data_IF_269008830464
#
_entry.id   IF_269008830464
#
_cell.length_a   1.000
_cell.length_b   1.000
_cell.length_c   1.000
_cell.angle_alpha   90.00
_cell.angle_beta   90.00
_cell.angle_gamma   90.00
#
_symmetry.space_group_name_H-M   'P 1'
#
loop_
_entity.id
_entity.type
_entity.pdbx_description
1 polymer ?
#
# COMPACT_ATOMS: atom_id res chain seq x y z
N UNK A 1 -15.84 23.31 31.18
CA UNK A 1 -15.82 23.70 30.27
C UNK A 1 -15.20 22.59 29.07
N UNK A 2 -15.98 21.92 29.12
CA UNK A 2 -15.54 20.31 27.77
C UNK A 2 -16.91 20.25 26.94
N UNK A 3 -18.15 21.21 26.74
CA UNK A 3 -19.25 20.75 26.08
C UNK A 3 -19.25 20.47 24.82
N UNK A 4 -17.90 21.30 24.07
CA UNK A 4 -18.02 21.71 22.90
C UNK A 4 -17.43 20.26 21.65
N UNK A 5 -16.59 19.28 21.93
CA UNK A 5 -16.02 18.18 21.09
C UNK A 5 -16.86 17.31 21.11
N UNK A 6 -17.42 16.65 22.30
CA UNK A 6 -18.57 15.33 22.30
C UNK A 6 -19.72 15.99 21.34
N UNK A 7 -20.12 16.98 20.79
CA UNK A 7 -21.32 16.88 20.08
C UNK A 7 -20.85 17.39 18.80
N UNK A 8 -19.71 17.40 18.14
CA UNK A 8 -19.37 17.10 16.81
C UNK A 8 -18.77 15.62 16.56
N UNK A 9 -18.06 15.07 17.39
CA UNK A 9 -17.66 13.76 17.30
C UNK A 9 -18.55 13.07 16.60
N UNK A 10 -20.07 12.56 17.32
CA UNK A 10 -21.04 11.78 16.94
C UNK A 10 -21.65 12.08 15.37
N UNK A 11 -21.36 13.32 15.18
CA UNK A 11 -21.99 14.05 13.82
C UNK A 11 -21.52 13.75 12.60
N UNK A 12 -20.16 14.03 12.61
CA UNK A 12 -19.16 14.14 11.79
C UNK A 12 -18.64 12.36 11.56
N UNK A 13 -18.98 11.32 12.93
CA UNK A 13 -18.43 10.10 12.92
C UNK A 13 -19.52 9.52 11.67
N UNK A 14 -20.88 9.59 11.59
CA UNK A 14 -21.59 9.09 10.79
C UNK A 14 -22.02 9.50 9.71
N UNK A 15 -21.60 8.78 8.40
CA UNK A 15 -21.86 8.86 7.20
C UNK A 15 -23.11 9.08 7.05
N UNK A 16 -23.80 10.12 6.60
CA UNK A 16 -25.59 10.25 6.85
C UNK A 16 -25.85 9.75 5.24
N UNK A 17 -27.05 9.26 5.35
CA UNK A 17 -27.56 8.95 4.09
C UNK A 17 -27.49 9.23 2.93
N UNK A 18 -27.59 10.35 2.74
CA UNK A 18 -27.51 11.48 2.08
C UNK A 18 -25.62 11.44 1.37
N UNK A 19 -25.24 11.62 2.04
CA UNK A 19 -23.42 11.16 1.96
C UNK A 19 -23.43 9.78 1.44
N UNK A 20 -23.91 9.03 1.71
CA UNK A 20 -23.38 7.54 1.54
C UNK A 20 -24.45 7.56 0.13
N UNK A 21 -25.34 8.22 -0.41
CA UNK A 21 -25.64 7.93 -1.76
C UNK A 21 -24.78 8.89 -2.83
N UNK A 22 -24.08 9.94 -2.30
CA UNK A 22 -23.22 11.00 -3.10
C UNK A 22 -21.92 10.00 -3.02
N UNK A 23 -21.47 9.49 -1.73
CA UNK A 23 -20.39 8.18 -2.19
C UNK A 23 -20.18 7.65 -3.42
N UNK A 24 -21.50 7.10 -3.59
CA UNK A 24 -21.87 5.90 -5.03
C UNK A 24 -21.57 6.72 -6.14
N UNK A 25 -21.46 8.13 -6.36
CA UNK A 25 -21.64 8.83 -7.14
C UNK A 25 -20.28 9.54 -7.92
N UNK A 26 -19.16 9.42 -6.87
CA UNK A 26 -17.74 9.95 -6.77
C UNK A 26 -17.64 9.63 -8.37
N UNK A 27 -16.76 10.11 -9.07
CA UNK A 27 -16.21 9.94 -10.12
C UNK A 27 -14.83 9.74 -9.64
N UNK A 28 -13.82 8.98 -10.21
CA UNK A 28 -12.62 8.31 -10.44
C UNK A 28 -11.61 10.21 -10.10
N UNK A 29 -11.38 10.94 -10.21
CA UNK A 29 -10.72 12.19 -9.93
C UNK A 29 -11.02 12.63 -8.49
N UNK A 30 -11.99 12.58 -8.13
CA UNK A 30 -12.35 12.79 -7.02
C UNK A 30 -12.36 12.07 -5.91
N UNK A 31 -12.48 10.71 -6.17
CA UNK A 31 -12.11 9.23 -5.51
C UNK A 31 -10.34 9.48 -4.92
N UNK A 32 -9.76 9.86 -5.92
CA UNK A 32 -8.21 10.08 -5.89
C UNK A 32 -7.86 11.62 -4.94
N UNK A 33 -8.86 12.21 -4.85
CA UNK A 33 -8.69 13.67 -4.19
C UNK A 33 -9.12 13.07 -2.90
N UNK A 34 -10.16 12.30 -2.43
CA UNK A 34 -10.20 11.95 -1.37
C UNK A 34 -8.97 10.38 -0.45
N UNK A 35 -8.97 10.25 -1.74
CA UNK A 35 -7.52 8.98 -0.91
C UNK A 35 -6.11 9.73 -0.69
N UNK A 36 -5.83 10.93 -1.40
CA UNK A 36 -4.99 11.84 -1.41
C UNK A 36 -4.99 12.52 0.43
N UNK A 37 -5.98 13.58 0.38
CA UNK A 37 -6.64 13.86 1.66
C UNK A 37 -6.84 12.85 2.92
N UNK A 38 -7.38 11.95 2.82
CA UNK A 38 -6.76 11.03 4.00
C UNK A 38 -5.02 10.57 4.29
N UNK A 39 -4.58 10.87 3.51
CA UNK A 39 -2.91 10.10 3.69
C UNK A 39 -2.86 11.86 4.51
N UNK A 40 -3.12 12.60 3.97
CA UNK A 40 -3.19 13.85 4.31
C UNK A 40 -3.01 14.28 5.96
N UNK A 41 -4.36 14.04 6.02
CA UNK A 41 -4.87 14.00 7.61
C UNK A 41 -4.39 12.58 8.31
N UNK A 42 -4.01 11.58 7.83
CA UNK A 42 -3.35 10.56 8.52
C UNK A 42 -1.51 11.37 9.15
N UNK A 43 -1.20 11.86 8.18
CA UNK A 43 -0.01 12.65 8.33
C UNK A 43 0.01 13.62 9.19
N UNK A 44 -1.41 14.41 9.10
CA UNK A 44 -1.66 15.81 10.38
C UNK A 44 -1.68 15.07 11.28
N UNK A 45 -2.46 13.94 11.96
CA UNK A 45 -3.04 13.12 12.90
C UNK A 45 -1.88 12.70 13.75
N UNK A 46 -0.79 12.40 12.65
CA UNK A 46 0.63 11.86 13.79
C UNK A 46 1.78 12.65 13.91
N UNK A 47 1.47 13.85 13.06
CA UNK A 47 2.05 14.78 13.44
C UNK A 47 2.17 15.28 15.09
N UNK A 48 0.59 15.75 15.02
CA UNK A 48 -0.49 16.73 16.45
C UNK A 48 -0.33 15.43 17.29
N UNK A 49 -0.44 13.81 17.10
CA UNK A 49 -0.08 13.04 18.32
C UNK A 49 1.32 12.91 18.86
N UNK A 50 2.34 13.36 18.18
CA UNK A 50 3.71 13.69 18.38
C UNK A 50 3.66 14.62 19.43
N UNK A 51 3.44 15.85 19.02
CA UNK A 51 3.12 16.70 20.10
C UNK A 51 2.29 16.72 21.69
N UNK A 52 1.40 15.95 21.40
CA UNK A 52 0.58 15.47 22.12
C UNK A 52 0.97 14.39 22.94
N UNK A 53 2.54 13.75 23.08
CA UNK A 53 3.08 12.54 23.28
C UNK A 53 3.32 13.07 24.29
N UNK A 54 3.37 12.87 25.61
CA UNK A 54 3.94 13.17 26.93
C UNK A 54 5.55 12.56 27.27
N UNK A 55 6.64 13.41 26.79
CA UNK A 55 7.74 12.99 27.27
C UNK A 55 8.35 12.67 28.80
N UNK A 56 8.17 11.79 28.85
CA UNK A 56 8.82 11.03 29.99
C UNK A 56 10.30 10.93 30.19
N UNK A 57 10.54 12.37 29.94
CA UNK A 57 12.14 13.15 30.39
C UNK A 57 12.26 13.60 31.93
N UNK A 58 12.34 12.67 32.65
CA UNK A 58 12.10 13.27 34.22
C UNK A 58 11.55 12.64 35.47
N UNK A 59 11.93 12.82 36.63
CA UNK A 59 11.03 12.38 37.50
C UNK A 59 9.67 12.91 37.89
N UNK A 60 9.38 13.67 37.33
CA UNK A 60 8.27 14.58 37.20
C UNK A 60 6.61 14.05 36.54
N UNK A 61 5.60 14.45 37.03
CA UNK A 61 4.40 14.33 36.44
C UNK A 61 4.73 15.09 34.61
N UNK A 62 4.27 14.03 33.44
CA UNK A 62 4.20 14.66 32.39
C UNK A 62 3.25 15.95 32.28
N UNK A 63 3.94 17.21 31.46
CA UNK A 63 3.20 18.45 31.39
C UNK A 63 2.29 18.05 30.62
N UNK A 64 0.77 18.09 30.80
CA UNK A 64 -0.11 17.89 30.06
C UNK A 64 -0.20 18.76 28.73
N UNK A 65 -0.45 17.97 27.18
CA UNK A 65 -0.30 18.79 26.19
C UNK A 65 -1.58 19.84 26.39
N UNK A 66 -1.13 20.77 25.19
CA UNK A 66 -2.05 21.92 25.00
C UNK A 66 -3.50 21.61 24.56
N UNK A 67 -4.17 22.34 25.22
CA UNK A 67 -5.66 21.72 24.87
C UNK A 67 -6.08 21.90 23.11
N UNK A 68 -5.46 23.34 22.72
CA UNK A 68 -5.85 23.36 21.49
C UNK A 68 -5.21 22.32 20.34
N UNK A 69 -4.02 21.68 20.95
CA UNK A 69 -3.13 21.06 20.23
C UNK A 69 -3.99 19.57 20.42
N UNK A 70 -4.50 19.21 21.62
CA UNK A 70 -5.70 18.02 21.58
C UNK A 70 -6.96 17.78 20.88
N UNK A 71 -7.61 19.12 21.12
CA UNK A 71 -8.79 19.15 20.37
C UNK A 71 -8.45 18.93 18.80
N UNK A 72 -7.35 19.97 18.19
CA UNK A 72 -6.97 19.68 17.05
C UNK A 72 -6.55 18.18 16.43
N UNK A 73 -6.27 17.28 17.19
CA UNK A 73 -5.64 15.65 17.09
C UNK A 73 -6.90 15.22 16.96
N UNK A 74 -8.13 15.41 17.64
CA UNK A 74 -9.23 14.88 18.01
C UNK A 74 -10.24 14.90 17.11
N UNK A 75 -9.77 16.03 16.31
CA UNK A 75 -10.80 16.49 15.67
C UNK A 75 -10.37 16.32 14.28
N UNK A 76 -9.07 15.82 13.74
CA UNK A 76 -8.10 15.58 12.65
C UNK A 76 -8.53 13.90 12.56
N UNK A 77 -8.74 12.99 13.58
CA UNK A 77 -9.09 11.45 14.26
C UNK A 77 -10.40 11.73 13.41
N UNK A 78 -11.43 11.88 14.08
CA UNK A 78 -12.66 11.89 13.56
C UNK A 78 -13.02 12.04 12.43
N UNK A 79 -12.27 13.21 11.25
CA UNK A 79 -12.40 13.37 10.01
C UNK A 79 -11.33 12.36 9.25
N UNK A 80 -10.36 11.46 9.56
CA UNK A 80 -9.93 10.71 8.94
C UNK A 80 -10.73 9.06 9.33
N UNK A 81 -11.76 9.42 9.71
CA UNK A 81 -12.51 8.05 10.07
C UNK A 81 -13.64 8.00 9.13
N UNK A 82 -13.77 9.43 8.63
CA UNK A 82 -15.20 9.43 7.43
C UNK A 82 -14.79 8.78 6.38
N UNK A 83 -13.70 9.45 5.60
CA UNK A 83 -12.71 9.03 4.09
C UNK A 83 -13.27 7.59 3.91
N UNK A 84 -12.63 6.77 4.92
CA UNK A 84 -12.78 5.41 4.84
C UNK A 84 -13.84 4.66 4.62
N UNK A 85 -15.28 5.35 5.51
CA UNK A 85 -16.51 4.51 5.09
C UNK A 85 -17.54 5.16 3.83
N UNK A 86 -16.82 6.65 3.52
CA UNK A 86 -17.49 6.87 1.69
C UNK A 86 -16.49 5.87 1.37
N UNK A 87 -15.26 5.63 0.84
CA UNK A 87 -14.75 5.10 -0.01
C UNK A 87 -14.68 3.36 0.34
N UNK A 88 -15.78 2.81 1.26
CA UNK A 88 -16.21 1.76 1.13
C UNK A 88 -17.76 1.41 0.35
N UNK A 89 -18.13 2.55 0.85
CA UNK A 89 -19.28 2.59 0.06
C UNK A 89 -19.33 2.92 -1.91
N UNK A 90 -17.90 3.60 -2.31
CA UNK A 90 -17.65 3.74 -3.64
C UNK A 90 -17.53 2.56 -3.76
N UNK A 91 -16.41 1.76 -3.37
CA UNK A 91 -16.12 0.60 -3.90
C UNK A 91 -16.94 -0.84 -3.60
N UNK A 92 -17.79 -1.28 -2.72
CA UNK A 92 -18.34 -1.91 -2.95
C UNK A 92 -19.36 -1.71 -4.38
N UNK A 93 -19.57 -0.99 -5.08
CA UNK A 93 -20.12 -0.61 -6.76
C UNK A 93 -19.41 -1.37 -7.51
N UNK A 94 -18.00 -2.47 -7.21
CA UNK A 94 -17.49 -2.97 -8.14
C UNK A 94 -16.76 -4.06 -8.29
N UNK A 95 -17.05 -5.14 -8.53
CA UNK A 95 -16.52 -6.62 -8.27
C UNK A 95 -14.93 -6.25 -8.19
N UNK A 96 -14.22 -6.47 -8.57
CA UNK A 96 -12.70 -6.06 -8.22
C UNK A 96 -12.39 -5.26 -6.92
N UNK A 97 -12.86 -4.55 -6.73
CA UNK A 97 -12.56 -3.39 -5.16
C UNK A 97 -13.17 -4.34 -4.44
N UNK A 98 -14.31 -5.21 -4.38
CA UNK A 98 -15.19 -6.03 -3.40
C UNK A 98 -14.06 -7.16 -3.49
N UNK A 99 -13.22 -8.22 -4.18
CA UNK A 99 -12.62 -8.40 -4.18
C UNK A 99 -11.15 -8.04 -3.63
N UNK A 100 -10.56 -7.05 -3.79
CA UNK A 100 -9.67 -6.56 -3.48
C UNK A 100 -9.38 -6.57 -1.64
N UNK A 101 -11.09 -6.05 -1.39
CA UNK A 101 -11.20 -5.44 0.02
C UNK A 101 -11.50 -6.88 0.47
N UNK A 102 -11.61 -8.18 0.05
CA UNK A 102 -11.47 -9.09 0.77
C UNK A 102 -10.50 -9.67 1.23
N UNK A 103 -9.18 -9.42 1.12
CA UNK A 103 -7.74 -9.79 0.97
C UNK A 103 -7.27 -8.83 1.73
N UNK A 104 -6.70 -10.41 2.82
CA UNK A 104 -6.54 -9.15 4.22
C UNK A 104 -5.37 -8.48 4.35
N UNK A 105 -5.90 -7.34 4.74
CA UNK A 105 -4.75 -6.17 4.39
C UNK A 105 -5.14 -4.29 3.61
N UNK A 106 -5.88 -5.05 2.66
CA UNK A 106 -6.50 -3.95 1.57
C UNK A 106 -7.96 -3.36 2.33
N UNK A 107 -7.73 -1.94 2.35
CA UNK A 107 -8.94 -1.63 3.66
C UNK A 107 -9.33 -0.71 2.28
N UNK A 108 -10.62 0.06 2.37
CA UNK A 108 -11.13 0.77 1.52
C UNK A 108 -10.63 2.02 0.86
N UNK A 109 -9.95 2.16 1.61
CA UNK A 109 -8.62 3.65 1.11
C UNK A 109 -7.95 2.80 0.16
N UNK A 110 -7.27 1.96 -0.01
CA UNK A 110 -6.10 1.01 -0.72
C UNK A 110 -6.81 1.00 -2.09
N UNK A 111 -8.35 0.07 -1.71
CA UNK A 111 -9.07 -0.04 -2.89
C UNK A 111 -9.43 0.83 -3.73
N UNK A 112 -10.31 1.68 -3.50
CA UNK A 112 -10.42 3.05 -4.03
C UNK A 112 -9.82 3.85 -4.94
N UNK A 113 -8.40 3.31 -3.99
CA UNK A 113 -7.09 4.18 -4.54
C UNK A 113 -6.59 3.55 -6.27
N UNK A 114 -6.21 2.35 -5.77
CA UNK A 114 -6.19 1.38 -6.99
C UNK A 114 -7.41 1.42 -8.46
N UNK A 115 -8.99 1.58 -8.08
CA UNK A 115 -10.04 1.66 -8.84
C UNK A 115 -8.98 3.00 -9.36
N UNK A 116 -9.07 4.14 -8.57
CA UNK A 116 -8.75 5.31 -9.35
C UNK A 116 -7.80 5.69 -10.21
N UNK A 117 -6.76 4.51 -9.76
CA UNK A 117 -5.58 4.74 -10.62
C UNK A 117 -5.13 4.08 -12.01
N UNK A 118 -6.40 2.90 -11.36
CA UNK A 118 -5.66 1.47 -12.68
C UNK A 118 -6.87 1.70 -13.41
N UNK A 119 -6.78 1.41 -14.43
CA UNK A 119 -7.77 1.22 -15.44
C UNK A 119 -7.26 0.46 -16.77
N UNK A 120 -7.82 -1.03 -16.08
CA UNK A 120 -7.39 -2.16 -16.60
C UNK A 120 -7.85 -2.36 -17.84
N UNK A 121 -9.15 -1.70 -18.45
CA UNK A 121 -9.50 -1.64 -19.89
C UNK A 121 -8.07 -1.46 -20.94
N UNK A 122 -7.13 0.12 -20.39
CA UNK A 122 -6.13 0.11 -21.37
C UNK A 122 -4.89 -0.88 -21.10
N UNK A 123 -5.22 -1.21 -19.55
CA UNK A 123 -3.56 -2.02 -19.04
C UNK A 123 -3.84 -3.72 -19.70
N UNK A 124 -3.40 -3.90 -21.15
CA UNK A 124 -3.60 -4.82 -21.54
C UNK A 124 -2.74 -6.04 -21.01
N UNK A 125 -1.84 -6.11 -20.13
CA UNK A 125 -1.26 -7.05 -19.54
C UNK A 125 -0.96 -6.74 -17.86
N UNK A 126 -0.67 -7.35 -16.85
CA UNK A 126 -0.38 -7.02 -15.65
C UNK A 126 1.10 -6.41 -15.58
N UNK A 127 2.05 -6.65 -16.13
CA UNK A 127 3.46 -6.13 -16.46
C UNK A 127 2.87 -4.25 -16.60
N UNK A 128 1.95 -4.14 -17.64
CA UNK A 128 1.51 -2.82 -17.73
C UNK A 128 1.24 -1.80 -16.77
N UNK A 129 0.34 -2.61 -15.65
CA UNK A 129 0.35 -2.21 -14.40
C UNK A 129 1.54 -2.06 -13.45
N UNK A 130 2.27 -2.91 -13.42
CA UNK A 130 3.52 -2.74 -12.54
C UNK A 130 4.68 -1.79 -13.64
N UNK A 131 4.49 -1.76 -14.51
CA UNK A 131 5.69 -0.08 -15.09
C UNK A 131 4.70 0.83 -14.86
N UNK A 132 3.23 1.14 -14.52
CA UNK A 132 2.81 2.26 -14.01
C UNK A 132 2.68 2.78 -12.66
N UNK A 133 2.79 1.42 -11.87
CA UNK A 133 3.17 1.75 -10.73
C UNK A 133 4.39 1.38 -10.21
N UNK A 134 5.67 1.59 -11.25
CA UNK A 134 6.71 1.88 -10.73
C UNK A 134 7.38 0.89 -10.24
N UNK A 135 6.65 -0.34 -10.39
CA UNK A 135 7.46 -1.60 -10.32
C UNK A 135 8.28 -2.69 -11.06
N UNK A 136 8.40 -2.09 -12.23
CA UNK A 136 9.02 -2.77 -13.74
C UNK A 136 10.57 -1.90 -12.88
N UNK A 137 11.35 -3.14 -12.59
CA UNK A 137 12.68 -3.30 -12.24
C UNK A 137 13.76 -2.30 -14.15
N UNK A 138 13.13 -2.49 -15.06
CA UNK A 138 13.76 -2.08 -15.97
C UNK A 138 13.62 -0.71 -16.46
N UNK A 139 12.88 0.11 -15.82
CA UNK A 139 12.38 1.69 -15.69
C UNK A 139 13.53 2.21 -14.76
N UNK A 140 13.77 3.34 -16.11
CA UNK A 140 14.86 4.50 -15.49
C UNK A 140 14.38 5.19 -15.46
N UNK A 141 14.85 6.14 -14.83
CA UNK A 141 13.93 7.38 -14.82
C UNK A 141 15.72 8.80 -14.37
N UNK A 142 15.53 9.67 -14.26
CA UNK A 142 16.79 10.80 -14.24
C UNK A 142 16.03 12.18 -13.29
N UNK A 143 17.17 12.59 -12.67
CA UNK A 143 16.38 13.69 -12.14
C UNK A 143 16.48 14.73 -12.64
N UNK A 144 15.24 15.68 -13.08
CA UNK A 144 14.86 16.78 -14.13
C UNK A 144 13.36 15.96 -15.19
N UNK A 145 13.53 14.49 -15.30
CA UNK A 145 13.01 14.06 -16.48
C UNK A 145 11.23 14.08 -16.00
N UNK A 146 10.33 13.78 -16.35
CA UNK A 146 8.76 13.24 -16.23
C UNK A 146 8.73 11.74 -16.01
N UNK A 147 8.57 11.46 -14.44
CA UNK A 147 8.52 10.30 -14.58
C UNK A 147 7.85 9.35 -15.01
N UNK A 148 8.12 8.25 -15.44
CA UNK A 148 7.32 7.25 -16.64
C UNK A 148 6.63 6.11 -15.37
N UNK A 149 6.17 6.87 -14.46
CA UNK A 149 5.13 6.08 -13.64
C UNK A 149 4.31 7.05 -12.88
N UNK A 150 3.30 6.21 -12.35
CA UNK A 150 2.39 7.34 -11.42
C UNK A 150 3.11 7.41 -9.99
N UNK A 151 3.55 8.32 -9.67
CA UNK A 151 3.97 8.69 -8.65
C UNK A 151 3.32 8.03 -7.00
N UNK A 152 1.96 8.41 -7.27
CA UNK A 152 1.05 8.40 -6.27
C UNK A 152 0.24 6.70 -6.37
N UNK A 153 0.06 6.67 -7.18
CA UNK A 153 -0.32 4.96 -7.40
C UNK A 153 1.19 3.72 -6.76
N UNK A 154 2.52 4.40 -6.74
CA UNK A 154 3.55 3.66 -6.40
C UNK A 154 3.95 3.63 -5.15
N UNK A 155 3.33 5.18 -4.12
CA UNK A 155 3.19 5.11 -2.71
C UNK A 155 2.47 4.21 -2.67
N UNK A 156 0.89 4.14 -3.16
CA UNK A 156 -0.07 2.94 -2.75
C UNK A 156 0.41 1.37 -2.55
N UNK A 157 1.29 1.34 -3.74
CA UNK A 157 2.35 -0.02 -3.95
C UNK A 157 3.25 -0.26 -2.86
N UNK A 158 3.40 0.64 -2.37
CA UNK A 158 4.01 0.71 -1.31
C UNK A 158 3.99 0.41 0.20
N UNK A 159 2.71 0.96 0.32
CA UNK A 159 1.77 0.42 1.52
C UNK A 159 0.84 -1.01 1.05
N UNK A 160 0.64 -1.35 0.46
CA UNK A 160 0.04 -1.98 -0.02
C UNK A 160 1.64 -3.62 0.38
N UNK A 161 2.48 -3.53 -0.29
CA UNK A 161 3.75 -4.31 0.72
C UNK A 161 3.66 -4.35 2.26
N UNK A 162 3.92 -2.84 2.89
CA UNK A 162 3.53 -2.18 3.79
C UNK A 162 2.37 -3.73 4.73
N UNK A 163 0.92 -3.10 4.30
CA UNK A 163 0.04 -4.04 4.59
C UNK A 163 0.21 -5.22 4.77
N UNK A 164 0.56 -5.93 3.91
CA UNK A 164 0.89 -7.50 3.80
C UNK A 164 1.70 -7.80 4.74
N UNK A 165 2.89 -7.33 4.70
CA UNK A 165 3.89 -7.74 5.77
C UNK A 165 3.41 -7.55 7.48
N UNK A 166 2.79 -6.40 7.49
CA UNK A 166 2.17 -5.94 8.98
C UNK A 166 1.29 -6.72 9.46
N UNK A 167 0.44 -7.95 8.58
CA UNK A 167 -0.07 -8.96 8.96
C UNK A 167 0.12 -10.61 8.40
N UNK A 168 1.36 -10.41 8.31
CA UNK A 168 2.09 -11.99 7.39
C UNK A 168 1.57 -12.81 8.44
N UNK A 169 1.56 -12.42 9.87
CA UNK A 169 0.99 -14.04 10.93
C UNK A 169 0.17 -14.57 11.31
N UNK A 170 -0.84 -13.34 10.04
CA UNK A 170 -2.69 -13.74 10.18
C UNK A 170 -2.44 -15.03 9.11
N UNK A 171 -3.63 -15.97 9.45
CA UNK A 171 -3.51 -17.44 8.79
C UNK A 171 -4.50 -16.64 7.12
N UNK A 172 -5.14 -15.82 7.52
CA UNK A 172 -6.05 -15.29 5.98
C UNK A 172 -5.26 -14.33 5.40
N UNK A 173 -3.94 -13.61 5.69
CA UNK A 173 -2.91 -12.84 5.17
C UNK A 173 -2.51 -13.83 3.96
N UNK A 174 -2.77 -14.41 3.01
CA UNK A 174 -2.40 -15.21 1.48
C UNK A 174 -1.05 -14.20 1.49
N UNK A 175 -1.05 -13.14 0.90
CA UNK A 175 -0.51 -12.26 0.50
C UNK A 175 1.58 -12.06 1.35
N UNK A 176 0.71 -11.73 2.60
CA UNK A 176 1.45 -11.75 3.66
C UNK A 176 2.89 -13.25 4.09
N UNK A 177 1.87 -14.22 3.77
CA UNK A 177 2.78 -15.46 3.76
C UNK A 177 3.44 -15.85 2.36
N UNK A 178 3.29 -15.04 1.23
CA UNK A 178 3.78 -15.35 0.07
C UNK A 178 5.41 -14.22 0.34
N UNK A 179 4.97 -12.90 0.89
CA UNK A 179 6.28 -11.96 1.63
C UNK A 179 6.90 -12.50 2.52
N UNK A 180 6.65 -13.24 3.34
CA UNK A 180 7.92 -13.92 4.31
C UNK A 180 7.87 -15.10 3.66
N UNK A 181 8.06 -16.16 2.55
CA UNK A 181 8.22 -16.91 2.11
C UNK A 181 9.13 -16.99 1.15
N UNK A 182 8.94 -15.01 0.34
CA UNK A 182 9.89 -14.77 0.09
C UNK A 182 11.22 -14.28 0.30
N UNK A 183 10.87 -13.85 1.59
CA UNK A 183 12.35 -13.11 2.52
C UNK A 183 13.17 -14.05 2.56
N UNK A 184 12.41 -15.53 3.07
CA UNK A 184 13.27 -16.54 3.66
C UNK A 184 14.24 -17.20 2.00
N UNK A 185 13.72 -17.66 0.89
CA UNK A 185 14.35 -17.31 -0.35
C UNK A 185 15.20 -16.53 -0.58
N UNK A 186 15.12 -15.05 -0.36
CA UNK A 186 15.95 -13.40 -0.22
C UNK A 186 17.01 -13.76 0.65
N UNK A 187 17.05 -13.96 1.99
CA UNK A 187 17.75 -14.30 3.16
C UNK A 187 18.92 -15.72 2.82
N UNK A 188 18.30 -16.60 2.06
CA UNK A 188 18.86 -17.87 2.01
C UNK A 188 20.00 -17.45 0.71
N UNK A 189 19.80 -16.93 -0.15
CA UNK A 189 20.36 -16.28 -1.65
C UNK A 189 21.69 -15.44 -1.26
N UNK A 190 20.89 -14.60 -0.18
CA UNK A 190 22.06 -13.86 0.44
C UNK A 190 22.82 -14.43 1.07
N UNK A 191 22.82 -15.25 1.70
CA UNK A 191 23.94 -15.68 2.38
C UNK A 191 24.72 -16.75 1.12
N UNK A 192 24.26 -17.53 0.35
CA UNK A 192 24.47 -17.45 -0.82
C UNK A 192 25.56 -16.91 -1.83
N UNK A 193 25.77 -16.02 -1.69
CA UNK A 193 26.13 -14.91 -2.44
C UNK A 193 25.61 -14.79 -3.98
N UNK A 194 24.60 -14.93 -3.79
CA UNK A 194 23.40 -14.52 -5.13
C UNK A 194 23.30 -13.08 -5.19
N UNK A 195 23.46 -12.33 -4.46
CA UNK A 195 23.57 -10.51 -4.37
C UNK A 195 25.37 -9.79 -4.27
N UNK A 196 26.15 -10.53 -4.50
CA UNK A 196 27.18 -9.53 -4.64
C UNK A 196 27.25 -8.83 -5.55
N UNK A 197 26.82 -9.19 -6.97
CA UNK A 197 26.69 -8.08 -8.10
C UNK A 197 25.96 -7.04 -7.42
N UNK A 198 24.61 -7.10 -6.87
CA UNK A 198 23.89 -6.43 -6.49
C UNK A 198 24.19 -5.23 -5.12
N UNK A 199 25.31 -6.19 -4.23
CA UNK A 199 26.15 -5.37 -3.43
C UNK A 199 27.21 -4.12 -3.80
N UNK A 200 27.74 -5.11 -4.75
CA UNK A 200 29.17 -3.92 -5.87
C UNK A 200 28.59 -3.03 -6.23
N UNK A 201 27.63 -2.97 -7.51
CA UNK A 201 26.66 -1.92 -7.82
C UNK A 201 26.07 -0.84 -7.43
N UNK A 202 25.24 -1.68 -6.00
CA UNK A 202 25.36 0.01 -4.73
C UNK A 202 26.26 0.43 -4.03
N UNK A 203 27.55 -0.26 -3.80
CA UNK A 203 28.65 0.66 -3.36
C UNK A 203 29.19 1.79 -4.66
N UNK A 204 29.54 1.32 -5.60
CA UNK A 204 29.90 2.27 -6.63
C UNK A 204 28.61 3.30 -7.06
N UNK A 205 27.42 3.23 -7.06
CA UNK A 205 26.50 3.67 -6.95
C UNK A 205 26.00 4.99 -6.36
N UNK A 206 26.38 4.80 -5.47
CA UNK A 206 25.88 5.36 -3.74
C UNK A 206 27.19 5.36 -2.68
N UNK A 207 27.30 6.67 -2.12
CA UNK A 207 27.89 6.93 -0.94
C UNK A 207 27.38 6.01 0.62
N UNK A 208 27.73 4.95 0.72
CA UNK A 208 26.96 4.99 2.00
C UNK A 208 27.93 4.99 3.08
N UNK A 209 27.24 5.77 4.03
CA UNK A 209 27.95 6.61 5.47
C UNK A 209 27.77 6.16 6.46
N UNK A 210 26.90 4.89 7.03
CA UNK A 210 26.51 4.49 7.98
C UNK A 210 27.72 2.93 7.76
N UNK A 211 28.65 2.35 8.83
CA UNK A 211 29.83 1.75 8.46
C UNK A 211 29.51 0.12 8.82
N UNK A 212 28.21 0.21 9.49
CA UNK A 212 27.93 -1.09 9.84
C UNK A 212 26.85 -1.50 8.15
N UNK A 213 26.28 -1.01 7.92
CA UNK A 213 25.59 -1.06 6.51
C UNK A 213 26.02 -0.89 5.28
N UNK A 214 27.57 0.06 5.49
CA UNK A 214 28.66 -0.41 4.40
C UNK A 214 29.33 -1.85 4.13
N UNK A 215 29.57 -2.70 5.65
CA UNK A 215 30.54 -3.57 5.69
C UNK A 215 29.83 -4.76 4.96
N UNK A 216 28.37 -4.41 5.01
CA UNK A 216 27.28 -5.45 4.69
C UNK A 216 27.66 -5.84 3.29
N UNK A 217 27.39 -4.51 2.84
CA UNK A 217 27.59 -4.52 0.95
C UNK A 217 29.31 -4.92 0.75
N UNK A 218 30.20 -4.34 1.57
CA UNK A 218 31.39 -5.09 1.15
C UNK A 218 32.06 -6.90 0.95
N UNK A 219 30.70 -7.04 2.39
CA UNK A 219 30.86 -8.84 2.08
C UNK A 219 29.69 -9.45 1.17
N UNK A 220 29.82 -8.90 -0.05
CA UNK A 220 28.73 -8.72 -1.15
C UNK A 220 27.54 -9.08 -0.52
N UNK A 221 26.87 -8.72 0.40
CA UNK A 221 25.53 -8.67 0.75
C UNK A 221 25.05 -7.66 0.86
N UNK A 222 23.40 -8.16 0.88
CA UNK A 222 22.46 -7.24 1.23
C UNK A 222 21.88 -6.86 2.29
N UNK A 223 21.39 -5.65 3.10
CA UNK A 223 21.13 -5.12 4.18
C UNK A 223 19.31 -5.97 4.38
N UNK A 224 19.19 -6.19 5.97
CA UNK A 224 18.17 -7.40 6.24
C UNK A 224 17.01 -6.36 4.95
N UNK A 225 16.76 -5.14 5.89
CA UNK A 225 15.58 -3.86 4.71
C UNK A 225 15.33 -3.78 3.78
N UNK A 226 16.47 -4.35 3.12
CA UNK A 226 16.58 -4.47 1.61
C UNK A 226 15.86 -5.83 1.12
N UNK A 227 16.28 -6.82 1.53
CA UNK A 227 15.95 -8.34 1.54
C UNK A 227 14.13 -8.15 1.91
N UNK A 228 13.67 -7.82 2.75
CA UNK A 228 12.29 -7.46 3.15
C UNK A 228 11.80 -6.50 2.01
N UNK A 229 11.94 -5.11 1.66
CA UNK A 229 11.56 -4.76 0.43
C UNK A 229 11.43 -5.54 -1.03
N UNK A 230 12.41 -6.60 -0.76
CA UNK A 230 12.21 -7.29 -2.56
C UNK A 230 10.92 -8.48 -2.03
N UNK A 231 10.88 -8.38 -0.87
CA UNK A 231 9.98 -9.46 -0.77
C UNK A 231 8.38 -9.21 -0.54
N UNK A 232 8.12 -7.96 0.34
CA UNK A 232 7.12 -6.74 -0.38
C UNK A 232 6.75 -6.89 -1.52
N UNK A 233 7.81 -6.34 -2.74
CA UNK A 233 7.61 -5.94 -3.71
C UNK A 233 6.99 -7.23 -4.19
N UNK A 234 7.55 -8.60 -4.00
CA UNK A 234 6.97 -9.41 -4.86
C UNK A 234 5.36 -9.95 -4.45
N UNK A 235 5.26 -9.98 -3.15
CA UNK A 235 3.89 -9.79 -2.91
C UNK A 235 2.73 -8.85 -3.50
N UNK A 236 3.21 -7.85 -3.04
CA UNK A 236 2.68 -6.69 -4.28
C UNK A 236 2.62 -6.68 -5.66
N UNK A 237 3.43 -6.99 -6.53
CA UNK A 237 3.12 -7.29 -7.72
C UNK A 237 2.34 -8.41 -7.90
N UNK A 238 2.33 -9.77 -7.48
CA UNK A 238 1.09 -10.66 -7.47
C UNK A 238 0.18 -10.16 -7.44
N UNK A 239 -0.11 -9.45 -6.17
CA UNK A 239 -1.34 -8.57 -5.73
C UNK A 239 -2.23 -7.62 -7.10
N UNK A 240 -0.79 -7.01 -7.34
CA UNK A 240 -1.43 -6.01 -8.92
C UNK A 240 -1.28 -7.23 -9.94
N UNK A 241 -0.76 -8.21 -10.33
CA UNK A 241 -1.19 -8.69 -11.51
C UNK A 241 -3.06 -9.63 -11.09
N UNK A 242 -3.06 -10.04 -9.93
CA UNK A 242 -4.52 -10.70 -9.74
C UNK A 242 -5.58 -9.55 -9.56
N UNK A 243 -5.12 -8.28 -9.50
CA UNK A 243 -5.74 -7.64 -8.98
C UNK A 243 -6.79 -6.36 -10.77
N UNK A 244 -5.41 -6.72 -11.41
CA UNK A 244 -5.44 -6.62 -12.89
C UNK A 244 -6.34 -7.91 -13.55
N UNK A 245 -6.20 -9.05 -13.28
CA UNK A 245 -7.06 -10.47 -14.37
C UNK A 245 -8.19 -9.73 -13.26
N UNK A 246 -8.81 -10.29 -12.27
CA UNK A 246 -9.97 -9.91 -11.54
C UNK A 246 -10.58 -8.79 -12.18
N UNK A 247 -10.54 -7.90 -12.13
CA UNK A 247 -10.70 -6.30 -12.97
C UNK A 247 -11.23 -6.46 -14.62
N UNK A 248 -10.23 -7.57 -14.93
CA UNK A 248 -10.94 -8.05 -16.79
C UNK A 248 -11.94 -8.88 -17.23
N UNK A 249 -11.41 -9.80 -16.22
CA UNK A 249 -12.53 -11.16 -15.91
C UNK A 249 -13.95 -10.19 -15.49
N UNK A 250 -13.91 -9.27 -14.38
CA UNK A 250 -15.06 -9.09 -14.03
C UNK A 250 -15.90 -8.28 -15.61
N UNK A 251 -15.06 -7.71 -16.34
CA UNK A 251 -15.55 -6.79 -17.54
C UNK A 251 -15.80 -7.64 -18.28
N UNK A 252 -15.52 -8.82 -18.38
CA UNK A 252 -15.73 -9.44 -19.68
C UNK A 252 -14.21 -9.41 -20.94
N UNK A 253 -13.51 -8.97 -20.12
CA UNK A 253 -12.33 -8.33 -21.30
C UNK A 253 -11.00 -10.05 -21.49
N UNK A 254 -10.62 -10.16 -22.49
CA UNK A 254 -9.57 -11.62 -22.03
C UNK A 254 -8.30 -10.97 -21.44
N UNK A 255 -8.13 -12.39 -20.51
CA UNK A 255 -7.27 -12.21 -20.21
C UNK A 255 -6.06 -13.15 -20.50
N UNK A 256 -5.49 -12.71 -21.32
CA UNK A 256 -3.88 -13.57 -21.74
C UNK A 256 -3.02 -14.07 -20.72
N UNK A 257 -2.55 -15.35 -20.59
CA UNK A 257 -1.45 -16.33 -20.64
C UNK A 257 -0.57 -15.12 -19.34
N UNK A 258 -0.16 -15.36 -18.43
CA UNK A 258 1.11 -14.93 -17.41
C UNK A 258 2.35 -14.89 -18.63
N UNK A 259 2.96 -14.56 -19.28
CA UNK A 259 4.67 -14.07 -19.68
C UNK A 259 5.22 -15.11 -19.04
N UNK A 260 5.76 -15.14 -17.96
CA UNK A 260 6.61 -16.27 -16.62
C UNK A 260 6.10 -17.26 -17.13
N UNK A 261 5.02 -17.48 -17.19
CA UNK A 261 4.22 -19.31 -17.77
C UNK A 261 4.50 -19.55 -18.95
N UNK A 262 4.62 -18.74 -19.86
CA UNK A 262 4.57 -19.12 -21.38
C UNK A 262 6.21 -19.31 -21.43
N UNK A 263 7.58 -18.02 -21.37
CA UNK A 263 8.39 -18.01 -21.71
C UNK A 263 9.13 -17.91 -20.30
N UNK A 264 9.38 -17.94 -19.54
CA UNK A 264 9.94 -17.73 -18.39
C UNK A 264 10.08 -19.04 -17.29
N UNK A 265 9.76 -20.17 -17.95
CA UNK A 265 9.93 -21.50 -17.38
C UNK A 265 9.19 -21.63 -15.99
N UNK A 266 8.43 -20.64 -15.68
CA UNK A 266 7.63 -20.79 -14.54
C UNK A 266 6.45 -22.34 -14.87
N UNK A 267 6.21 -23.12 -13.86
CA UNK A 267 5.48 -24.44 -14.08
C UNK A 267 4.38 -24.15 -13.03
N UNK A 268 3.86 -22.97 -12.18
CA UNK A 268 3.13 -22.67 -11.38
C UNK A 268 2.52 -21.36 -11.15
N UNK A 269 1.71 -21.52 -11.34
CA UNK A 269 0.61 -20.85 -11.15
C UNK A 269 -0.01 -20.30 -10.33
N UNK A 270 -0.45 -19.27 -9.75
CA UNK A 270 -0.88 -18.50 -8.50
C UNK A 270 -2.01 -17.75 -8.96
N UNK A 271 -3.62 -18.88 -8.65
CA UNK A 271 -4.69 -18.02 -8.62
C UNK A 271 -5.16 -16.80 -7.82
N UNK A 272 -5.69 -16.17 -8.15
CA UNK A 272 -6.32 -14.61 -7.21
C UNK A 272 -7.35 -15.65 -6.11
N UNK A 273 -6.78 -15.30 -5.06
CA UNK A 273 -6.97 -15.92 -3.57
C UNK A 273 -9.03 -15.52 -3.66
N UNK A 274 -9.97 -16.51 -3.12
CA UNK A 274 -11.09 -16.05 -3.48
C UNK A 274 -11.55 -15.31 -4.80
N UNK A 275 -11.29 -15.92 -5.92
CA UNK A 275 -12.24 -15.47 -7.28
C UNK A 275 -12.49 -16.64 -7.84
N UNK A 276 -13.62 -16.67 -8.51
CA UNK A 276 -14.46 -15.34 -8.67
C UNK A 276 -15.41 -15.40 -7.48
N UNK A 277 -16.10 -14.26 -7.45
CA UNK A 277 -16.32 -14.16 -6.33
C UNK A 277 -17.95 -15.12 -5.72
N UNK A 278 -18.38 -15.72 -4.86
CA UNK A 278 -19.24 -16.55 -4.87
C UNK A 278 -20.94 -15.24 -4.74
N UNK A 279 -21.25 -15.57 -5.73
CA UNK A 279 -22.62 -14.76 -5.64
C UNK A 279 -23.29 -15.15 -4.35
N UNK A 280 -23.69 -14.34 -3.90
CA UNK A 280 -24.99 -14.49 -2.77
C UNK A 280 -26.02 -15.85 -2.99
#
# INVERSE_FOLDING_TARGET
>A
MDEGTDELAPVVARLKKDLREAAKGLTTEEARYLVDLYYQLQGFRIAAGNQTREEKNGDGPPPEPNSLLRYLFEAMQVLETVIPRAMDVYTDQYEMTVWAKAQYGIGPIIAAGLYAHIDVTRAVTAGAVWRFAGLDPTSVWQKGERRPWNARLKVLAWKIGQSFWKFHNRPACVYGHLAAERKVYEEARNVGGGNAQCAAETLQKRRITDPPTRAIYEAGKLPQGRLQRRAERYATKLFLAHYWQVGRESLGLPVPRPYVLDHGGHTHFIAPPGWPLKKP
#
